data_IF_924687791286
#
_entry.id   IF_924687791286
#
_cell.length_a   1.000
_cell.length_b   1.000
_cell.length_c   1.000
_cell.angle_alpha   90.00
_cell.angle_beta   90.00
_cell.angle_gamma   90.00
#
_symmetry.space_group_name_H-M   'P 1'
#
loop_
_entity.id
_entity.type
_entity.pdbx_description
1 polymer ?
#
# COMPACT_ATOMS: atom_id res chain seq x y z
N UNK A 1 -13.81 6.26 5.10
CA UNK A 1 -13.35 4.93 6.03
C UNK A 1 -11.98 5.09 6.50
N UNK A 2 -10.72 4.29 6.43
CA UNK A 2 -9.14 4.52 6.54
C UNK A 2 -8.66 2.91 5.98
N UNK A 3 -9.49 2.68 4.94
CA UNK A 3 -8.56 1.30 4.27
C UNK A 3 -7.46 1.14 4.67
N UNK A 4 -6.32 2.10 4.23
CA UNK A 4 -4.81 1.68 4.04
C UNK A 4 -4.22 2.38 5.73
N UNK A 5 -5.18 2.98 6.31
CA UNK A 5 -3.95 3.80 7.58
C UNK A 5 -3.06 2.38 8.52
N UNK A 6 -4.04 1.44 8.56
CA UNK A 6 -3.26 0.08 9.24
C UNK A 6 -1.63 -0.17 8.30
N UNK A 7 -1.90 -0.13 7.04
CA UNK A 7 -0.48 -0.77 6.49
C UNK A 7 0.38 0.30 5.89
N UNK A 8 -0.21 1.56 6.26
CA UNK A 8 0.83 2.70 6.34
C UNK A 8 1.30 2.46 7.63
N UNK A 9 0.62 2.40 9.19
CA UNK A 9 1.18 2.04 9.84
C UNK A 9 2.52 1.07 10.21
N UNK A 10 1.95 -0.33 9.23
CA UNK A 10 3.14 -1.20 9.38
C UNK A 10 4.71 -0.81 8.30
N UNK A 11 4.13 -0.18 7.48
CA UNK A 11 5.12 0.31 6.68
C UNK A 11 6.42 1.36 7.42
N UNK A 12 5.78 2.01 8.21
CA UNK A 12 6.41 3.34 9.21
C UNK A 12 7.16 2.34 9.93
N UNK A 13 6.90 1.26 10.52
CA UNK A 13 7.65 0.05 11.53
C UNK A 13 8.91 -0.24 11.08
N UNK A 14 8.29 -0.91 8.99
CA UNK A 14 9.35 -1.44 8.50
C UNK A 14 10.55 -0.53 8.08
N UNK A 15 9.97 1.14 8.22
CA UNK A 15 11.25 1.78 7.91
C UNK A 15 11.89 2.40 9.25
N UNK A 16 11.21 2.09 10.60
CA UNK A 16 12.21 2.54 11.65
C UNK A 16 13.00 1.16 11.82
N UNK A 17 12.78 -0.12 11.47
CA UNK A 17 14.03 -1.01 11.14
C UNK A 17 14.74 -1.11 10.22
N UNK A 18 14.66 -0.10 9.18
CA UNK A 18 15.80 0.11 8.40
C UNK A 18 16.58 1.33 8.24
N UNK A 19 16.29 2.05 9.87
CA UNK A 19 16.73 3.13 9.79
C UNK A 19 16.72 4.01 9.35
N UNK A 20 15.57 4.27 8.23
CA UNK A 20 15.84 5.27 7.18
C UNK A 20 15.69 6.86 7.91
N UNK A 21 15.99 7.77 7.44
CA UNK A 21 15.99 9.08 8.18
C UNK A 21 14.16 9.85 7.77
N UNK A 22 13.89 10.05 9.23
CA UNK A 22 12.38 11.03 9.06
C UNK A 22 12.10 11.54 7.70
N UNK A 23 13.11 12.55 6.92
CA UNK A 23 12.72 12.93 5.59
C UNK A 23 12.46 12.23 4.65
N UNK A 24 13.01 11.12 4.36
CA UNK A 24 12.64 9.91 3.56
C UNK A 24 11.64 9.59 3.59
N UNK A 25 11.38 8.82 5.44
CA UNK A 25 10.06 8.02 5.62
C UNK A 25 8.91 8.96 5.40
N UNK A 26 9.04 9.74 5.34
CA UNK A 26 7.31 10.71 5.07
C UNK A 26 7.41 10.98 3.55
N UNK A 27 8.40 11.03 2.90
CA UNK A 27 8.11 10.84 1.57
C UNK A 27 8.08 9.48 1.04
N UNK A 28 8.31 8.71 0.85
CA UNK A 28 8.16 6.72 0.98
C UNK A 28 6.68 6.33 1.57
N UNK A 29 6.45 7.25 2.80
CA UNK A 29 4.79 7.08 3.56
C UNK A 29 3.86 7.77 1.76
N UNK A 30 4.20 8.82 1.60
CA UNK A 30 3.48 9.46 0.66
C UNK A 30 3.58 8.55 -0.61
N UNK A 31 5.18 8.25 -1.14
CA UNK A 31 4.82 7.41 -2.73
C UNK A 31 4.11 6.25 -2.62
N UNK A 32 4.20 5.06 -1.34
CA UNK A 32 3.30 4.10 -1.24
C UNK A 32 1.75 4.51 -0.95
N UNK A 33 1.13 5.33 0.20
CA UNK A 33 -0.14 5.91 0.13
C UNK A 33 -0.57 6.12 -1.55
N UNK A 34 0.02 6.71 -2.22
CA UNK A 34 -0.37 6.88 -3.36
C UNK A 34 -0.79 5.95 -4.14
N UNK A 35 0.78 5.07 -4.50
CA UNK A 35 0.75 3.74 -4.95
C UNK A 35 -0.30 2.94 -4.88
N UNK A 36 -0.35 2.73 -3.74
CA UNK A 36 -1.72 1.87 -3.30
C UNK A 36 -3.18 2.46 -3.66
N UNK A 37 -3.40 3.52 -3.31
CA UNK A 37 -4.85 4.29 -3.38
C UNK A 37 -5.17 4.78 -5.22
N UNK A 38 -3.69 4.73 -6.24
CA UNK A 38 -3.59 4.67 -7.63
C UNK A 38 -4.28 3.51 -8.25
N UNK A 39 -3.76 2.08 -7.16
CA UNK A 39 -3.52 1.03 -7.94
C UNK A 39 -4.73 -0.16 -7.57
N UNK A 40 -5.45 0.63 -5.98
CA UNK A 40 -6.75 0.38 -6.02
C UNK A 40 -7.80 0.58 -7.13
N UNK A 41 -8.35 2.05 -7.43
CA UNK A 41 -8.83 2.59 -8.36
C UNK A 41 -8.47 1.62 -9.60
N UNK A 42 -7.11 1.76 -9.90
CA UNK A 42 -7.09 1.19 -11.08
C UNK A 42 -7.43 -0.39 -11.59
N UNK A 43 -7.56 -1.25 -10.08
CA UNK A 43 -8.01 -2.77 -10.19
C UNK A 43 -9.56 -2.50 -10.20
N UNK A 44 -10.00 -1.83 -9.34
CA UNK A 44 -11.70 -1.06 -9.81
C UNK A 44 -12.34 -0.89 -10.60
N UNK A 45 -11.79 -0.05 -11.60
CA UNK A 45 -12.34 0.15 -12.99
C UNK A 45 -12.13 -0.87 -13.61
N UNK A 46 -11.01 -1.43 -13.81
CA UNK A 46 -10.62 -2.88 -14.91
C UNK A 46 -11.57 -3.67 -14.01
N UNK A 47 -12.44 -4.17 -13.09
CA UNK A 47 -13.44 -5.48 -12.85
C UNK A 47 -14.50 -4.64 -13.35
N UNK A 48 -14.97 -3.56 -13.71
CA UNK A 48 -15.76 -2.95 -14.42
C UNK A 48 -16.26 -2.81 -15.76
N UNK A 49 -14.92 -3.01 -15.93
CA UNK A 49 -14.26 -2.95 -17.47
C UNK A 49 -14.45 -0.95 -18.00
N UNK A 50 -13.60 -0.69 -17.13
CA UNK A 50 -13.85 0.91 -17.69
C UNK A 50 -12.12 1.26 -17.61
N UNK A 51 -11.97 2.01 -18.45
CA UNK A 51 -10.13 2.64 -18.15
C UNK A 51 -10.56 3.87 -17.30
N UNK A 52 -9.75 3.97 -16.35
CA UNK A 52 -9.05 5.05 -15.61
C UNK A 52 -8.41 6.02 -16.15
N UNK A 53 -9.17 7.32 -16.24
CA UNK A 53 -8.42 8.44 -17.18
C UNK A 53 -7.71 9.15 -16.02
N UNK A 54 -6.22 9.74 -16.86
CA UNK A 54 -5.30 10.38 -15.82
C UNK A 54 -5.84 11.20 -14.82
N UNK A 55 -6.32 11.15 -13.54
CA UNK A 55 -6.86 12.10 -12.37
C UNK A 55 -5.89 11.55 -11.16
N UNK A 56 -5.38 13.13 -10.55
CA UNK A 56 -5.08 12.93 -9.43
C UNK A 56 -6.20 12.72 -8.23
N UNK A 57 -6.22 11.56 -7.87
CA UNK A 57 -7.30 10.93 -6.77
C UNK A 57 -6.84 11.12 -5.42
N UNK A 58 -7.29 12.29 -4.19
CA UNK A 58 -7.36 12.18 -2.90
C UNK A 58 -7.36 10.41 -2.39
N UNK A 59 -7.46 10.34 -1.42
CA UNK A 59 -7.91 9.24 -0.85
C UNK A 59 -9.11 9.28 -0.47
N UNK A 60 -9.84 10.33 -0.10
CA UNK A 60 -11.10 10.45 0.22
C UNK A 60 -12.05 10.13 -1.35
N UNK A 61 -11.82 10.69 -2.25
CA UNK A 61 -12.53 10.48 -3.73
C UNK A 61 -12.31 8.74 -3.70
N UNK A 62 -11.37 8.10 -3.43
CA UNK A 62 -11.08 6.85 -3.98
C UNK A 62 -11.70 6.48 -2.62
N UNK A 63 -11.90 6.60 -1.49
CA UNK A 63 -12.73 5.69 -0.86
C UNK A 63 -14.32 5.52 -0.97
N UNK A 64 -14.46 7.12 -1.73
CA UNK A 64 -15.95 7.41 -1.85
C UNK A 64 -16.40 6.50 -2.77
N UNK A 65 -15.65 6.37 -4.20
CA UNK A 65 -16.02 5.61 -4.91
C UNK A 65 -15.84 4.08 -4.93
N UNK A 66 -15.19 3.75 -3.90
CA UNK A 66 -14.79 2.39 -3.42
C UNK A 66 -16.18 2.15 -2.83
N UNK A 67 -17.02 2.58 -1.93
CA UNK A 67 -17.95 2.58 -1.14
C UNK A 67 -19.28 2.67 -1.66
N UNK A 68 -18.96 3.57 -2.97
CA UNK A 68 -20.55 3.55 -3.56
C UNK A 68 -20.48 2.57 -4.70
N UNK A 69 -20.02 1.81 -5.36
CA UNK A 69 -19.88 0.65 -6.08
C UNK A 69 -19.08 -0.72 -6.12
N UNK A 70 -18.98 -0.71 -4.75
CA UNK A 70 -18.30 -2.43 -3.62
C UNK A 70 -18.86 -2.26 -2.80
N UNK A 71 -18.97 -3.67 -2.28
CA UNK A 71 -19.05 -3.98 -0.61
C UNK A 71 -17.89 -4.28 0.06
N UNK A 72 -17.68 -4.09 1.59
CA UNK A 72 -16.47 -3.83 2.04
C UNK A 72 -16.11 -4.80 2.05
N UNK A 73 -16.66 -6.16 1.74
CA UNK A 73 -15.69 -7.46 1.42
C UNK A 73 -14.91 -7.63 0.04
N UNK A 74 -15.28 -6.66 -0.54
CA UNK A 74 -14.84 -6.74 -2.04
C UNK A 74 -13.77 -5.50 -2.25
N UNK A 75 -14.29 -4.37 -1.35
CA UNK A 75 -12.78 -3.60 -0.99
C UNK A 75 -11.92 -4.21 -0.66
N UNK A 76 -12.08 -4.83 0.64
CA UNK A 76 -10.76 -5.68 0.91
C UNK A 76 -10.15 -6.72 0.52
N UNK A 77 -10.82 -7.26 -0.87
CA UNK A 77 -10.15 -7.97 -1.62
C UNK A 77 -9.49 -7.11 -2.42
N UNK A 78 -10.33 -6.51 -3.28
CA UNK A 78 -8.99 -5.14 -4.28
C UNK A 78 -7.85 -4.44 -3.47
N UNK A 79 -7.98 -4.38 -1.84
CA UNK A 79 -7.18 -3.70 -1.11
C UNK A 79 -5.88 -5.10 -0.77
N UNK A 80 -6.39 -6.78 -0.50
CA UNK A 80 -5.38 -7.33 -0.26
C UNK A 80 -4.58 -7.71 -1.46
N UNK A 81 -5.39 -7.66 -2.64
CA UNK A 81 -4.17 -7.76 -4.15
C UNK A 81 -3.43 -7.03 -4.08
N UNK A 82 -3.52 -5.28 -4.47
CA UNK A 82 -2.89 -4.44 -4.52
C UNK A 82 -1.93 -4.33 -3.46
N UNK A 83 -1.92 -4.44 -1.89
CA UNK A 83 -1.30 -4.41 -1.16
C UNK A 83 0.40 -5.79 -1.00
N UNK A 84 -0.34 -6.53 -1.75
CA UNK A 84 0.97 -7.67 -2.25
C UNK A 84 1.67 -7.21 -3.44
N UNK A 85 0.66 -6.94 -4.13
CA UNK A 85 1.72 -6.18 -5.51
C UNK A 85 2.82 -5.08 -5.19
N UNK A 86 2.25 -3.73 -4.94
CA UNK A 86 3.04 -2.56 -4.65
C UNK A 86 3.85 -2.95 -3.08
N UNK A 87 3.42 -3.97 -2.36
CA UNK A 87 4.84 -4.12 -1.60
C UNK A 87 5.71 -4.82 -1.81
N UNK A 88 5.55 -6.17 -2.12
CA UNK A 88 6.66 -7.01 -2.58
C UNK A 88 7.55 -5.86 -3.65
N UNK A 89 6.99 -5.12 -4.85
CA UNK A 89 7.80 -4.78 -5.47
C UNK A 89 8.58 -3.06 -4.63
N UNK A 90 8.03 -2.63 -4.12
CA UNK A 90 8.33 -1.57 -3.03
C UNK A 90 9.58 -2.07 -2.46
N UNK A 91 9.08 -3.37 -1.71
CA UNK A 91 10.68 -3.23 -0.70
C UNK A 91 11.57 -3.84 -1.51
N UNK A 92 11.14 -4.80 -2.58
CA UNK A 92 12.28 -5.70 -3.31
C UNK A 92 13.49 -4.36 -3.65
N UNK A 93 12.98 -3.22 -3.98
CA UNK A 93 14.14 -1.94 -3.94
C UNK A 93 15.00 -1.43 -2.94
N UNK A 94 13.73 -1.14 -1.82
CA UNK A 94 14.26 -0.64 -0.71
C UNK A 94 15.50 -1.61 0.12
N UNK A 95 15.08 -2.75 -0.02
CA UNK A 95 15.74 -4.00 0.38
C UNK A 95 16.88 -3.99 0.05
N UNK A 96 17.22 -3.96 -1.67
CA UNK A 96 18.04 -4.76 -2.25
C UNK A 96 19.69 -3.39 -1.60
N UNK A 97 20.50 -4.22 -1.04
CA UNK A 97 21.65 -4.07 0.21
C UNK A 97 21.32 -3.90 1.59
N UNK A 98 20.14 -3.82 1.70
CA UNK A 98 20.10 -4.00 3.39
C UNK A 98 20.84 -5.10 4.02
N UNK A 99 21.29 -4.82 5.26
CA UNK A 99 21.95 -5.88 5.95
C UNK A 99 20.85 -7.09 5.97
N UNK A 100 21.56 -8.49 5.97
CA UNK A 100 20.86 -9.75 6.30
C UNK A 100 19.53 -9.65 7.70
N UNK A 101 20.50 -9.07 8.73
CA UNK A 101 19.77 -9.05 9.88
C UNK A 101 18.48 -7.69 9.97
N UNK A 102 18.60 -6.93 9.28
CA UNK A 102 16.93 -5.80 8.84
C UNK A 102 16.27 -6.69 7.62
N UNK A 103 17.16 -7.36 6.67
CA UNK A 103 16.10 -7.78 5.77
C UNK A 103 15.00 -8.99 6.21
N UNK A 104 15.65 -9.88 7.39
CA UNK A 104 14.96 -10.93 8.48
C UNK A 104 14.07 -10.32 9.34
N UNK A 105 13.96 -9.24 9.75
CA UNK A 105 13.30 -8.33 10.71
C UNK A 105 12.03 -7.70 9.49
N UNK A 106 12.57 -7.42 8.66
CA UNK A 106 11.27 -6.67 8.03
C UNK A 106 10.27 -7.84 7.12
N UNK A 107 10.62 -9.02 6.69
CA UNK A 107 10.32 -9.75 6.33
C UNK A 107 9.50 -10.62 7.39
N UNK A 108 9.91 -10.58 8.68
CA UNK A 108 9.02 -11.12 10.14
C UNK A 108 8.01 -9.91 10.06
N UNK A 109 7.46 -8.66 9.92
CA UNK A 109 6.79 -7.88 9.47
C UNK A 109 5.47 -8.26 8.58
N UNK A 110 6.65 -8.03 7.68
CA UNK A 110 5.41 -8.41 6.14
C UNK A 110 4.86 -9.81 6.31
N UNK A 111 5.47 -10.69 6.96
CA UNK A 111 4.78 -12.16 7.04
C UNK A 111 3.53 -12.22 7.76
N UNK A 112 3.64 -11.22 8.95
CA UNK A 112 2.96 -11.24 9.77
C UNK A 112 1.72 -11.57 9.56
N UNK A 113 0.52 -12.94 9.24
CA UNK A 113 -0.75 -12.38 9.25
C UNK A 113 -1.17 -11.92 10.77
N UNK A 114 -2.14 -11.11 10.23
CA UNK A 114 -3.05 -10.58 11.09
C UNK A 114 -3.69 -11.51 11.56
N UNK A 115 -3.64 -12.21 12.87
CA UNK A 115 -4.59 -12.64 13.66
C UNK A 115 -5.96 -11.67 14.28
#
# INVERSE_FOLDING_TARGET
MQIIDSEIKKTDEIFKILELPEVEKKQHIKNIKNAILMDMVAEAFAEKGQEMENANFTQDDVEDFLTDNYEENEIEEILQRVLRDVMVEYFSKILKGAPEDKIAKVNDVLTSKFE
#
